data_IF_519806270100
#
_entry.id   IF_519806270100
#
_cell.length_a   1.000
_cell.length_b   1.000
_cell.length_c   1.000
_cell.angle_alpha   90.00
_cell.angle_beta   90.00
_cell.angle_gamma   90.00
#
_symmetry.space_group_name_H-M   'P 1'
#
loop_
_entity.id
_entity.type
_entity.pdbx_description
1 polymer ?
#
# COMPACT_ATOMS: atom_id res chain seq x y z
N UNK A 1 42.52 21.48 21.18
CA UNK A 1 41.45 20.68 21.53
C UNK A 1 40.09 21.51 21.42
N UNK A 2 39.61 22.99 20.61
CA UNK A 2 38.59 23.20 20.53
C UNK A 2 37.32 22.57 19.15
N UNK A 3 38.65 22.72 18.18
CA UNK A 3 37.40 22.25 16.94
C UNK A 3 37.41 21.11 16.75
N UNK A 4 37.69 20.43 17.29
CA UNK A 4 37.11 18.88 17.41
C UNK A 4 35.95 18.83 18.32
N UNK A 5 35.46 19.37 18.97
CA UNK A 5 34.23 19.78 19.55
C UNK A 5 33.19 20.50 19.09
N UNK A 6 33.68 21.11 17.85
CA UNK A 6 32.07 21.54 17.03
C UNK A 6 32.33 20.83 15.97
N UNK A 7 33.03 19.83 15.01
CA UNK A 7 32.77 19.28 14.22
C UNK A 7 32.07 17.98 14.93
N UNK A 8 31.73 17.73 16.16
CA UNK A 8 30.80 16.79 16.73
C UNK A 8 29.33 16.75 16.64
N UNK A 9 29.00 18.18 17.00
CA UNK A 9 27.75 18.88 17.23
C UNK A 9 27.18 19.40 15.83
N UNK A 10 27.69 19.10 15.01
CA UNK A 10 27.18 19.79 13.06
C UNK A 10 26.70 17.77 13.08
N UNK A 11 27.43 16.79 13.41
CA UNK A 11 27.35 15.86 12.34
C UNK A 11 26.14 15.16 13.46
N UNK A 12 25.34 15.44 14.12
CA UNK A 12 24.00 15.59 15.09
C UNK A 12 22.84 16.05 15.13
N UNK A 13 22.99 17.04 14.16
CA UNK A 13 22.29 17.88 13.56
C UNK A 13 21.60 17.21 12.06
N UNK A 14 22.03 16.38 11.52
CA UNK A 14 21.15 15.76 10.32
C UNK A 14 20.27 14.85 11.15
N UNK A 15 19.52 15.43 11.29
CA UNK A 15 18.17 14.56 11.73
C UNK A 15 18.02 13.67 10.53
N UNK A 16 17.86 12.16 10.80
CA UNK A 16 17.68 10.98 9.86
C UNK A 16 16.23 10.95 9.21
N UNK A 17 16.83 11.92 8.20
CA UNK A 17 15.47 12.06 6.74
C UNK A 17 15.71 10.72 6.11
N UNK A 18 15.65 9.83 6.78
CA UNK A 18 15.08 8.39 6.16
C UNK A 18 13.77 8.67 6.80
N UNK A 19 13.34 9.54 6.19
CA UNK A 19 11.56 9.56 5.65
C UNK A 19 11.16 8.49 5.08
N UNK A 20 10.80 6.92 5.76
CA UNK A 20 10.34 5.95 5.53
C UNK A 20 8.75 6.38 4.66
N UNK A 21 8.51 6.80 3.43
CA UNK A 21 7.80 7.26 2.45
C UNK A 21 6.56 6.52 2.57
N UNK A 22 5.10 6.31 3.89
CA UNK A 22 4.55 5.77 3.31
C UNK A 22 3.24 6.68 2.18
N UNK A 23 2.84 5.62 1.26
CA UNK A 23 2.50 6.33 0.27
C UNK A 23 0.60 5.17 0.00
N UNK A 24 -0.17 5.81 0.91
CA UNK A 24 -1.54 5.57 1.02
C UNK A 24 -2.21 5.24 -0.56
N UNK A 25 -2.85 3.80 -0.85
CA UNK A 25 -3.53 3.48 -1.93
C UNK A 25 -4.72 3.68 -1.69
N UNK A 26 -5.99 4.35 -2.23
CA UNK A 26 -7.09 4.84 -2.02
C UNK A 26 -7.80 3.81 -2.60
N UNK A 27 -7.82 2.75 -2.10
CA UNK A 27 -9.04 1.84 -2.33
C UNK A 27 -10.37 1.65 -2.01
N UNK A 28 -11.29 1.77 -2.92
CA UNK A 28 -12.65 2.63 -2.87
C UNK A 28 -13.88 1.49 -3.98
N UNK A 29 -14.43 1.31 -3.27
CA UNK A 29 -15.46 0.39 -4.09
C UNK A 29 -16.09 0.94 -5.12
N UNK A 30 -16.10 0.33 -6.27
CA UNK A 30 -16.94 0.91 -7.32
C UNK A 30 -18.33 1.48 -7.73
N UNK A 31 -18.36 2.24 -7.19
CA UNK A 31 -19.78 3.14 -7.69
C UNK A 31 -20.97 2.33 -7.91
N UNK A 32 -21.86 1.86 -6.85
CA UNK A 32 -23.14 1.67 -7.25
C UNK A 32 -23.69 2.72 -6.70
N UNK A 33 -24.32 3.81 -7.44
CA UNK A 33 -24.98 4.77 -7.26
C UNK A 33 -26.26 4.82 -6.40
N UNK A 34 -25.71 4.45 -5.26
CA UNK A 34 -26.76 4.90 -4.44
C UNK A 34 -26.01 4.00 -3.07
N UNK A 35 -25.73 5.26 -2.18
CA UNK A 35 -25.76 4.92 -0.84
C UNK A 35 -25.24 6.31 -0.14
N UNK A 36 -25.17 7.03 1.05
CA UNK A 36 -25.16 7.80 1.70
C UNK A 36 -23.82 7.93 2.46
N UNK A 37 -22.85 8.54 2.57
CA UNK A 37 -21.15 8.38 3.15
C UNK A 37 -21.40 8.47 4.94
N UNK A 38 -22.25 7.15 5.64
CA UNK A 38 -21.29 7.65 6.70
C UNK A 38 -20.29 6.70 6.81
N UNK A 39 -19.06 7.40 7.71
CA UNK A 39 -17.72 7.16 7.60
C UNK A 39 -17.73 5.42 7.26
N UNK A 40 -17.37 4.98 6.65
CA UNK A 40 -17.69 3.49 6.80
C UNK A 40 -16.07 2.89 7.12
N UNK A 41 -15.98 2.01 8.49
CA UNK A 41 -14.53 1.93 8.55
C UNK A 41 -14.24 0.67 7.63
N UNK A 42 -13.67 1.47 7.14
CA UNK A 42 -12.52 0.84 5.41
C UNK A 42 -12.15 -0.55 6.49
N UNK A 43 -12.77 -1.52 5.83
CA UNK A 43 -11.89 -3.30 6.56
C UNK A 43 -10.68 -2.88 5.45
N UNK A 44 -10.51 -2.66 4.94
CA UNK A 44 -9.09 -2.73 4.68
C UNK A 44 -7.98 -1.68 3.90
N UNK A 45 -7.10 -1.31 4.22
CA UNK A 45 -6.34 -0.13 3.83
C UNK A 45 -4.62 -0.76 3.25
N UNK A 46 -4.31 -0.43 1.93
CA UNK A 46 -3.56 -0.61 1.37
C UNK A 46 -2.59 0.44 1.02
N UNK A 47 -1.24 0.48 1.45
CA UNK A 47 -0.33 1.68 0.97
C UNK A 47 0.81 0.59 0.32
N UNK A 48 1.61 1.55 -0.13
CA UNK A 48 2.52 1.23 -1.13
C UNK A 48 3.87 2.22 -0.18
N UNK A 49 4.78 1.18 -0.09
CA UNK A 49 6.20 2.02 1.09
C UNK A 49 7.26 1.79 -0.24
N UNK A 50 7.62 2.99 0.05
CA UNK A 50 8.55 3.60 -1.04
C UNK A 50 10.20 3.22 -0.73
N UNK A 51 10.68 3.10 -0.07
CA UNK A 51 11.49 2.29 0.54
C UNK A 51 12.17 1.09 0.30
N UNK A 52 11.07 0.06 0.57
CA UNK A 52 11.20 -1.34 0.08
C UNK A 52 10.41 -2.09 -1.21
N UNK A 53 9.47 -1.08 -1.39
CA UNK A 53 8.98 -0.68 -2.88
C UNK A 53 7.73 -2.17 -2.69
N UNK A 54 7.29 -2.31 -1.62
CA UNK A 54 6.49 -3.63 -1.02
C UNK A 54 4.90 -2.55 -1.20
N UNK A 55 3.86 -3.25 -2.00
CA UNK A 55 2.64 -3.05 -1.42
C UNK A 55 2.22 -3.99 -0.15
N UNK A 56 1.86 -2.99 1.54
CA UNK A 56 1.71 -2.99 2.65
C UNK A 56 0.04 -3.39 2.39
N UNK A 57 -0.76 -3.89 3.01
CA UNK A 57 -1.98 -4.47 3.10
C UNK A 57 -2.13 -4.84 4.89
N UNK A 58 -3.12 -4.05 5.50
CA UNK A 58 -3.91 -4.31 6.56
C UNK A 58 -5.27 -4.58 6.87
N UNK A 59 -5.58 -6.14 7.22
CA UNK A 59 -7.03 -6.12 7.23
C UNK A 59 -7.50 -5.77 8.80
N UNK A 60 -8.19 -5.05 8.86
CA UNK A 60 -8.73 -5.01 10.14
C UNK A 60 -10.09 -5.66 10.65
N UNK A 61 -10.95 -6.69 9.71
CA UNK A 61 -11.60 -7.34 9.76
C UNK A 61 -11.63 -8.68 9.11
N UNK A 62 -12.23 -9.69 9.63
CA UNK A 62 -12.42 -10.99 8.86
C UNK A 62 -13.05 -11.17 7.73
N UNK A 63 -12.73 -11.14 6.53
CA UNK A 63 -13.50 -11.07 4.86
C UNK A 63 -13.27 -12.35 4.44
N UNK A 64 -13.39 -13.21 5.05
CA UNK A 64 -12.53 -14.61 4.43
C UNK A 64 -11.90 -14.56 3.49
N UNK A 65 -11.68 -15.81 2.24
CA UNK A 65 -10.22 -15.52 1.24
C UNK A 65 -10.52 -14.26 0.88
N UNK A 66 -9.86 -13.61 0.25
CA UNK A 66 -9.44 -12.55 -0.78
C UNK A 66 -8.61 -12.38 -1.84
N UNK A 67 -8.98 -12.00 -2.97
CA UNK A 67 -8.26 -12.33 -4.09
C UNK A 67 -7.55 -10.70 -4.25
N UNK A 68 -6.25 -10.53 -4.28
CA UNK A 68 -5.46 -9.29 -4.73
C UNK A 68 -4.77 -9.32 -6.15
N UNK A 69 -5.49 -8.80 -6.78
CA UNK A 69 -4.71 -8.42 -7.99
C UNK A 69 -4.08 -7.33 -8.31
N UNK A 70 -3.03 -7.21 -9.62
CA UNK A 70 -2.01 -5.94 -9.69
C UNK A 70 -2.35 -6.18 -11.49
N UNK A 71 -2.53 -4.92 -11.31
CA UNK A 71 -2.43 -4.79 -12.81
C UNK A 71 -2.30 -3.54 -13.58
N UNK A 72 -1.25 -3.68 -14.58
CA UNK A 72 -0.35 -3.12 -15.35
C UNK A 72 -1.24 -1.79 -16.22
N UNK A 73 -0.72 -0.97 -16.95
CA UNK A 73 -1.52 0.34 -17.54
C UNK A 73 -2.00 -0.61 -19.08
N UNK A 74 -1.35 -1.50 -19.00
CA UNK A 74 -1.72 -2.53 -20.65
C UNK A 74 -2.74 -3.35 -20.39
N UNK A 75 -3.49 -3.33 -18.84
CA UNK A 75 -4.23 -4.65 -18.76
C UNK A 75 -3.74 -5.99 -18.05
N UNK A 76 -2.41 -5.87 -18.50
CA UNK A 76 -1.99 -7.37 -17.72
C UNK A 76 -1.59 -7.54 -16.87
N UNK A 77 -2.70 -8.47 -16.24
CA UNK A 77 -2.22 -9.01 -14.40
C UNK A 77 -0.79 -9.27 -14.46
N UNK A 78 -0.51 -8.85 -13.71
CA UNK A 78 1.34 -8.71 -13.48
C UNK A 78 1.61 -9.72 -12.02
N UNK A 79 0.23 -9.77 -11.11
CA UNK A 79 0.48 -10.48 -10.17
C UNK A 79 -0.96 -10.63 -9.41
N UNK A 80 -1.02 -11.79 -8.89
CA UNK A 80 -2.20 -12.46 -8.05
C UNK A 80 -2.58 -13.04 -7.21
N UNK A 81 -2.98 -12.95 -5.85
CA UNK A 81 -2.86 -13.63 -4.60
C UNK A 81 -4.36 -13.83 -4.12
N UNK A 82 -4.07 -15.34 -3.34
CA UNK A 82 -5.35 -15.28 -2.72
C UNK A 82 -4.80 -15.42 -1.19
N UNK A 83 -5.67 -14.32 -0.57
CA UNK A 83 -5.24 -13.67 0.98
C UNK A 83 -6.27 -14.70 1.87
N UNK A 84 -6.56 -15.26 2.68
CA UNK A 84 -7.06 -15.79 3.74
C UNK A 84 -7.20 -14.54 5.08
N UNK A 85 -8.14 -13.52 5.11
CA UNK A 85 -7.98 -12.54 6.00
C UNK A 85 -8.53 -13.06 7.53
N UNK A 86 -9.04 -14.56 7.68
CA UNK A 86 -8.86 -15.36 9.18
C UNK A 86 -7.84 -15.42 10.00
N UNK A 87 -6.73 -16.03 8.39
CA UNK A 87 -5.76 -16.34 9.44
C UNK A 87 -4.74 -15.14 9.17
N UNK A 88 -4.31 -14.42 8.28
CA UNK A 88 -3.80 -13.49 8.29
C UNK A 88 -4.04 -11.71 8.54
N UNK A 89 -3.61 -11.33 9.56
CA UNK A 89 -4.31 -9.51 9.80
C UNK A 89 -3.51 -8.48 8.66
N UNK A 90 -2.22 -9.05 8.04
CA UNK A 90 -1.41 -8.03 7.44
C UNK A 90 -1.28 -8.99 6.30
N UNK A 91 -0.73 -8.16 4.83
CA UNK A 91 -0.03 -9.11 3.27
C UNK A 91 1.13 -7.48 2.92
N UNK A 92 2.13 -8.49 2.94
CA UNK A 92 3.41 -7.71 1.97
C UNK A 92 3.74 -8.80 0.80
N UNK A 93 3.17 -7.77 -0.21
CA UNK A 93 3.50 -7.67 -1.68
C UNK A 93 5.08 -7.22 -2.10
N UNK A 94 6.23 -7.53 -2.63
CA UNK A 94 6.93 -7.30 -2.87
C UNK A 94 7.43 -7.39 -4.58
N UNK A 95 6.87 -6.66 -5.02
CA UNK A 95 6.82 -5.62 -6.61
C UNK A 95 7.63 -5.99 -7.20
N UNK A 96 8.93 -6.79 -6.86
CA UNK A 96 10.42 -6.77 -7.73
C UNK A 96 10.47 -6.37 -8.98
N UNK A 97 11.13 -5.30 -9.59
CA UNK A 97 11.34 -5.28 -11.06
C UNK A 97 10.07 -4.43 -11.42
N UNK A 98 9.43 -4.04 -11.05
CA UNK A 98 8.14 -3.02 -12.12
C UNK A 98 9.18 -1.82 -12.79
N UNK A 99 8.29 -1.92 -13.72
CA UNK A 99 8.85 -0.19 -14.30
C UNK A 99 8.20 0.44 -14.04
N UNK A 100 8.71 2.04 -14.28
CA UNK A 100 8.04 3.14 -13.54
C UNK A 100 7.21 3.13 -14.56
N UNK A 101 5.67 3.76 -13.99
CA UNK A 101 3.96 3.49 -14.58
C UNK A 101 3.13 3.52 -13.75
N UNK A 102 1.82 3.87 -13.65
CA UNK A 102 0.73 3.27 -13.28
C UNK A 102 0.46 1.96 -13.72
N UNK A 103 -0.02 1.41 -12.49
CA UNK A 103 -0.77 0.56 -12.21
C UNK A 103 -2.10 0.50 -11.51
N UNK A 104 -3.12 -0.36 -11.54
CA UNK A 104 -4.30 -0.70 -11.02
C UNK A 104 -4.10 -2.16 -9.93
N UNK A 105 -4.39 -1.94 -8.38
CA UNK A 105 -4.86 -3.00 -7.14
C UNK A 105 -6.79 -2.99 -7.27
N UNK A 106 -6.66 -4.26 -7.74
CA UNK A 106 -7.98 -5.00 -6.98
C UNK A 106 -8.18 -5.86 -6.35
N UNK A 107 -9.24 -5.82 -5.16
CA UNK A 107 -9.20 -6.76 -4.42
C UNK A 107 -10.41 -7.04 -4.21
N UNK A 108 -10.46 -8.54 -4.79
CA UNK A 108 -12.11 -9.11 -4.51
C UNK A 108 -12.08 -9.91 -3.43
N UNK A 109 -13.42 -9.59 -2.97
CA UNK A 109 -14.01 -10.17 -1.88
C UNK A 109 -14.99 -10.64 -2.31
N UNK A 110 -15.45 -11.63 -1.38
CA UNK A 110 -17.08 -12.55 -1.87
C UNK A 110 -18.51 -11.79 -1.88
N UNK A 111 -18.07 -10.63 -1.46
CA UNK A 111 -19.61 -9.33 -1.39
C UNK A 111 -19.01 -8.66 -2.61
N UNK A 112 -17.65 -7.43 -2.76
CA UNK A 112 -17.41 -6.40 -3.04
C UNK A 112 -16.05 -6.84 -3.83
N UNK A 113 -16.16 -5.46 -5.10
CA UNK A 113 -14.83 -5.25 -5.06
C UNK A 113 -14.34 -3.82 -5.22
N UNK A 114 -13.18 -3.50 -4.48
CA UNK A 114 -12.34 -2.87 -4.41
C UNK A 114 -10.84 -2.61 -5.33
N UNK A 115 -11.05 -1.34 -5.51
CA UNK A 115 -9.83 -0.55 -6.76
C UNK A 115 -9.05 0.37 -6.21
N UNK A 116 -7.91 0.50 -6.52
CA UNK A 116 -6.98 1.00 -6.29
C UNK A 116 -6.01 1.51 -6.94
N UNK A 117 -5.58 3.12 -7.64
CA UNK A 117 -4.23 3.41 -8.67
C UNK A 117 -3.21 3.64 -7.75
N UNK A 118 -2.09 3.09 -8.06
CA UNK A 118 -0.94 3.52 -7.59
C UNK A 118 -0.33 3.90 -8.57
N UNK A 119 1.13 4.77 -8.51
CA UNK A 119 2.27 5.30 -9.77
C UNK A 119 3.38 4.78 -9.53
N UNK A 120 4.73 4.05 -9.79
CA UNK A 120 5.72 3.86 -9.36
C UNK A 120 6.71 4.68 -10.39
N UNK A 121 7.51 5.90 -9.86
CA UNK A 121 8.45 7.09 -10.36
C UNK A 121 9.53 6.45 -10.10
#
# INVERSE_FOLDING_TARGET
MKIFRLLLIVVCLIPPFSGFAKRNIKVQEKENKNERSIEAITPIEAWLEDSSKEIVFQFYCNLGPVIITVTNHSGKTIYEEIADTDTMSSLHIYLDNLSKGEYMLSITTSNNILYGDFSIY
#
